data_IF_147566030959
#
_entry.id   IF_147566030959
#
_cell.length_a   1.000
_cell.length_b   1.000
_cell.length_c   1.000
_cell.angle_alpha   90.00
_cell.angle_beta   90.00
_cell.angle_gamma   90.00
#
_symmetry.space_group_name_H-M   'P 1'
#
loop_
_entity.id
_entity.type
_entity.pdbx_description
1 polymer ?
#
# COMPACT_ATOMS: atom_id res chain seq x y z
N UNK A 1 14.54 -9.43 10.36
CA UNK A 1 13.54 -9.02 10.13
C UNK A 1 12.74 -10.39 9.16
N UNK A 2 12.40 -11.47 8.96
CA UNK A 2 11.87 -11.78 8.12
C UNK A 2 10.45 -10.94 7.21
N UNK A 3 10.10 -10.81 6.62
CA UNK A 3 9.05 -10.10 6.15
C UNK A 3 8.00 -11.13 5.72
N UNK A 4 7.56 -11.73 6.94
CA UNK A 4 6.18 -12.66 6.98
C UNK A 4 5.17 -12.41 6.43
N UNK A 5 5.09 -11.31 6.21
CA UNK A 5 3.69 -10.80 5.51
C UNK A 5 3.38 -9.54 4.83
N UNK A 6 4.07 -10.00 3.14
CA UNK A 6 3.66 -8.64 2.18
C UNK A 6 2.89 -7.57 2.18
N UNK A 7 1.75 -7.55 2.64
CA UNK A 7 0.54 -7.03 2.65
C UNK A 7 -0.10 -6.21 3.95
N UNK A 8 0.64 -6.79 5.03
CA UNK A 8 0.88 -6.16 6.21
C UNK A 8 1.93 -5.05 6.39
N UNK A 9 2.49 -5.33 5.61
CA UNK A 9 3.54 -4.29 5.45
C UNK A 9 3.27 -3.15 4.50
N UNK A 10 2.43 -3.43 3.42
CA UNK A 10 1.75 -2.74 2.41
C UNK A 10 1.02 -1.65 3.59
N UNK A 11 0.39 -2.50 4.16
CA UNK A 11 -0.70 -1.33 4.53
C UNK A 11 -0.28 -0.45 5.78
N UNK A 12 0.97 -0.93 6.18
CA UNK A 12 1.35 -0.32 7.36
C UNK A 12 2.43 0.73 6.86
N UNK A 13 3.12 0.49 5.67
CA UNK A 13 3.85 1.62 5.08
C UNK A 13 2.89 2.75 4.82
N UNK A 14 1.53 2.40 4.07
CA UNK A 14 0.13 3.62 4.07
C UNK A 14 -0.32 4.15 5.32
N UNK A 15 -0.71 3.36 6.29
CA UNK A 15 -0.99 4.19 7.35
C UNK A 15 -0.05 5.05 7.96
N UNK A 16 1.35 4.79 7.79
CA UNK A 16 2.38 5.53 8.31
C UNK A 16 2.76 6.85 7.61
N UNK A 17 2.82 6.64 6.52
CA UNK A 17 2.70 7.95 5.35
C UNK A 17 1.61 8.52 5.42
N UNK A 18 0.46 8.08 6.02
CA UNK A 18 -0.92 8.90 6.25
C UNK A 18 -0.99 9.82 7.36
N UNK A 19 -0.02 9.36 8.66
CA UNK A 19 0.47 9.57 9.55
C UNK A 19 1.03 11.24 9.92
N UNK A 20 1.73 11.05 8.62
CA UNK A 20 3.32 11.93 8.65
C UNK A 20 2.40 12.92 6.97
N UNK A 21 1.56 13.12 6.48
CA UNK A 21 1.25 13.68 5.30
C UNK A 21 1.89 13.69 4.31
N UNK A 22 2.28 11.76 3.82
CA UNK A 22 3.52 11.95 2.48
C UNK A 22 2.00 11.59 1.72
N UNK A 23 2.28 12.48 0.31
CA UNK A 23 1.45 12.41 -0.65
C UNK A 23 1.37 11.36 -1.63
N UNK A 24 2.62 9.90 -1.30
CA UNK A 24 3.07 8.64 -1.93
C UNK A 24 4.08 7.99 -1.39
N UNK A 25 3.58 6.74 -1.43
CA UNK A 25 4.41 5.54 -0.75
C UNK A 25 4.88 4.43 -2.08
N UNK A 26 6.10 4.00 -2.23
CA UNK A 26 6.71 3.41 -3.01
C UNK A 26 7.46 2.27 -1.56
N UNK A 27 6.79 0.88 -2.40
CA UNK A 27 7.45 -0.54 -2.10
C UNK A 27 8.01 -1.64 -3.28
N UNK A 28 7.90 -2.59 -3.08
CA UNK A 28 8.56 -3.49 -4.30
C UNK A 28 7.04 -3.93 -4.56
N UNK A 29 6.63 -4.04 -5.81
CA UNK A 29 5.97 -4.63 -6.96
C UNK A 29 5.81 -6.06 -6.61
N UNK A 30 4.33 -6.39 -6.19
CA UNK A 30 3.95 -8.15 -6.44
C UNK A 30 2.39 -8.05 -7.09
N UNK A 31 2.42 -8.99 -7.63
CA UNK A 31 0.97 -9.69 -8.51
C UNK A 31 -0.07 -9.35 -7.42
N UNK A 32 0.07 -9.84 -6.41
CA UNK A 32 -0.96 -9.62 -5.22
C UNK A 32 -1.46 -7.90 -4.73
N UNK A 33 -0.09 -7.03 -4.55
CA UNK A 33 -0.53 -5.53 -4.08
C UNK A 33 -0.84 -4.89 -5.46
N UNK A 34 -0.57 -5.43 -6.36
CA UNK A 34 -0.92 -4.60 -7.30
C UNK A 34 -2.94 -4.82 -7.79
N UNK A 35 -2.97 -5.80 -7.79
CA UNK A 35 -4.79 -6.47 -7.42
C UNK A 35 -5.43 -5.91 -6.57
N UNK A 36 -4.73 -5.59 -4.82
CA UNK A 36 -4.78 -5.22 -3.92
C UNK A 36 -5.10 -3.47 -4.39
N UNK A 37 -3.97 -3.08 -4.37
CA UNK A 37 -4.05 -1.32 -4.92
C UNK A 37 -5.36 -1.26 -5.90
N UNK A 38 -5.47 -1.53 -6.89
CA UNK A 38 -6.38 -2.06 -7.71
C UNK A 38 -7.68 -1.51 -7.11
N UNK A 39 -8.03 -2.45 -5.98
CA UNK A 39 -9.22 -2.60 -5.64
C UNK A 39 -9.57 -1.50 -4.51
N UNK A 40 -8.30 -0.68 -3.62
CA UNK A 40 -8.59 0.28 -3.06
C UNK A 40 -8.38 1.24 -4.07
N UNK A 41 -8.42 1.41 -5.45
CA UNK A 41 -8.41 2.73 -6.22
C UNK A 41 -9.92 2.82 -6.78
N UNK A 42 -10.04 1.40 -7.04
CA UNK A 42 -11.61 1.43 -7.63
C UNK A 42 -13.07 1.74 -6.28
N UNK A 43 -12.57 1.33 -5.37
CA UNK A 43 -12.96 1.75 -4.03
C UNK A 43 -13.01 3.29 -3.33
N UNK A 44 -12.59 4.01 -4.51
CA UNK A 44 -11.57 5.60 -3.73
C UNK A 44 -11.17 5.62 -2.73
N UNK A 45 -10.46 4.95 -1.95
CA UNK A 45 -9.53 4.94 -1.25
C UNK A 45 -8.31 5.58 -0.94
N UNK A 46 -7.26 5.51 -1.98
CA UNK A 46 -6.64 5.47 -3.00
C UNK A 46 -6.65 6.80 -4.13
N UNK A 47 -5.92 7.81 -5.19
CA UNK A 47 -5.63 8.22 -5.82
C UNK A 47 -5.34 7.38 -7.20
N UNK A 48 -4.44 6.40 -6.75
CA UNK A 48 -3.74 5.77 -7.68
C UNK A 48 -3.13 4.75 -7.06
N UNK A 49 -1.99 3.83 -8.49
CA UNK A 49 -0.79 3.44 -7.95
C UNK A 49 0.38 3.08 -8.65
#
# INVERSE_FOLDING_TARGET
MSMSDPLADMFTRIRNAQAVGKKAVTMPQSKIKSALARVLTDEGYIEGF
#
